data_IF_659357256857
#
_entry.id   IF_659357256857
#
_cell.length_a   1.000
_cell.length_b   1.000
_cell.length_c   1.000
_cell.angle_alpha   90.00
_cell.angle_beta   90.00
_cell.angle_gamma   90.00
#
_symmetry.space_group_name_H-M   'P 1'
#
loop_
_entity.id
_entity.type
_entity.pdbx_description
1 polymer ?
#
# COMPACT_ATOMS: atom_id res chain seq x y z
N UNK A 1 25.53 -9.01 8.91
CA UNK A 1 24.76 -9.98 9.56
C UNK A 1 24.38 -9.32 11.07
N UNK A 2 22.92 -8.83 10.79
CA UNK A 2 22.37 -8.36 12.32
C UNK A 2 21.08 -8.47 12.46
N UNK A 3 20.40 -8.88 13.30
CA UNK A 3 19.16 -9.79 12.71
C UNK A 3 18.70 -8.79 14.32
N UNK A 4 17.43 -7.78 14.29
CA UNK A 4 17.13 -7.12 15.26
C UNK A 4 15.47 -6.79 15.05
N UNK A 5 15.27 -7.78 15.62
CA UNK A 5 13.59 -7.66 15.74
C UNK A 5 13.30 -6.16 16.75
N UNK A 6 12.62 -5.43 16.32
CA UNK A 6 12.18 -4.48 17.17
C UNK A 6 10.58 -4.40 16.80
N UNK A 7 10.12 -4.44 17.75
CA UNK A 7 8.83 -4.23 17.50
C UNK A 7 8.46 -2.41 18.28
N UNK A 8 8.09 -1.75 18.15
CA UNK A 8 8.09 -0.58 19.11
C UNK A 8 6.56 -0.70 19.26
N UNK A 9 6.38 -0.82 20.73
CA UNK A 9 5.22 -0.66 21.69
C UNK A 9 5.38 0.75 22.57
N UNK A 10 5.54 2.09 21.62
CA UNK A 10 4.80 3.16 22.43
C UNK A 10 4.22 4.18 20.86
N UNK A 11 3.13 4.39 21.10
CA UNK A 11 2.84 5.43 19.76
C UNK A 11 3.01 7.18 20.76
N UNK A 12 3.51 8.11 20.74
CA UNK A 12 3.34 8.91 20.91
C UNK A 12 2.36 9.55 20.21
N UNK A 13 0.70 9.88 21.43
CA UNK A 13 -0.30 10.87 20.01
C UNK A 13 0.04 12.19 19.95
N UNK A 14 0.30 12.57 18.83
CA UNK A 14 0.69 14.26 18.28
C UNK A 14 -0.71 14.42 17.52
N UNK A 15 -1.43 15.26 18.27
CA UNK A 15 -2.90 16.03 17.81
C UNK A 15 -2.99 17.00 16.46
N UNK A 16 -2.23 16.07 15.87
CA UNK A 16 -2.77 16.58 14.13
C UNK A 16 -4.02 15.72 13.32
N UNK A 17 -5.24 16.04 14.03
CA UNK A 17 -6.67 15.99 13.50
C UNK A 17 -6.43 16.55 12.01
N UNK A 18 -5.79 15.99 10.65
CA UNK A 18 -6.20 16.37 9.55
C UNK A 18 -8.35 16.23 9.63
N UNK A 19 -8.44 17.48 9.22
CA UNK A 19 -9.64 17.80 9.25
C UNK A 19 -10.58 17.84 8.14
N UNK A 20 -11.00 15.56 7.99
CA UNK A 20 -11.43 15.49 6.72
C UNK A 20 -10.75 14.12 6.03
N UNK A 21 -9.58 13.84 6.60
CA UNK A 21 -9.40 12.44 6.23
C UNK A 21 -9.32 11.51 7.21
N UNK A 22 -10.29 10.38 7.44
CA UNK A 22 -9.68 9.21 8.32
C UNK A 22 -9.02 8.94 9.21
N UNK A 23 -8.41 8.92 10.28
CA UNK A 23 -7.27 8.78 11.16
C UNK A 23 -6.89 7.20 10.11
N UNK A 24 -7.78 6.18 9.81
CA UNK A 24 -7.26 4.55 9.23
C UNK A 24 -8.23 4.97 7.67
N UNK A 25 -7.08 5.61 7.14
CA UNK A 25 -7.53 6.05 5.48
C UNK A 25 -7.79 3.99 5.03
N UNK A 26 -9.49 3.46 4.88
CA UNK A 26 -9.56 2.39 4.24
C UNK A 26 -8.61 2.04 3.15
N UNK A 27 -8.44 2.82 2.23
CA UNK A 27 -7.73 2.88 1.25
C UNK A 27 -6.22 2.10 1.26
N UNK A 28 -5.35 2.70 2.74
CA UNK A 28 -4.03 1.80 3.07
C UNK A 28 -3.86 0.45 3.23
N UNK A 29 -5.37 0.09 4.21
CA UNK A 29 -5.68 -1.46 4.54
C UNK A 29 -5.67 -2.08 2.99
N UNK A 30 -6.61 -1.47 2.09
CA UNK A 30 -6.79 -2.33 1.11
C UNK A 30 -5.73 -2.53 -0.01
N UNK A 31 -4.43 -1.10 -0.24
CA UNK A 31 -3.99 -1.52 -0.97
C UNK A 31 -2.82 -2.58 -0.04
N UNK A 32 -2.72 -2.27 0.85
CA UNK A 32 -1.89 -3.36 1.36
C UNK A 32 -2.52 -5.00 1.38
N UNK A 33 -3.72 -5.05 1.54
CA UNK A 33 -3.66 -6.44 1.39
C UNK A 33 -4.14 -6.71 -0.11
N UNK A 34 -4.26 -6.06 -1.16
CA UNK A 34 -4.30 -5.97 -2.44
C UNK A 34 -2.80 -6.78 -2.53
N UNK A 35 -1.96 -6.04 -2.44
CA UNK A 35 -0.24 -6.16 -2.57
C UNK A 35 0.02 -7.33 -2.16
N UNK A 36 -0.29 -7.74 -0.74
CA UNK A 36 0.13 -9.35 -0.27
C UNK A 36 -0.64 -10.51 -1.09
N UNK A 37 -1.73 -10.15 -1.58
CA UNK A 37 -2.51 -11.24 -2.22
C UNK A 37 -2.02 -11.46 -3.34
N UNK A 38 -1.58 -10.50 -4.30
CA UNK A 38 -1.10 -10.29 -5.43
C UNK A 38 0.95 -10.68 -5.60
N UNK A 39 1.14 -10.26 -4.58
CA UNK A 39 2.56 -10.86 -4.50
C UNK A 39 2.53 -12.49 -3.61
N UNK A 40 1.60 -12.78 -3.03
CA UNK A 40 1.56 -14.39 -2.54
C UNK A 40 1.27 -14.84 -3.56
N UNK A 41 0.28 -14.14 -4.74
CA UNK A 41 -0.34 -15.54 -5.16
C UNK A 41 -1.77 -16.20 -4.83
N UNK A 42 -2.15 -15.93 -3.63
CA UNK A 42 -3.21 -16.45 -2.45
C UNK A 42 -3.79 -15.18 -1.98
N UNK A 43 -5.47 -15.55 -2.73
CA UNK A 43 -6.11 -14.56 -1.64
C UNK A 43 -6.76 -15.61 -0.39
N UNK A 44 -6.88 -15.09 0.39
CA UNK A 44 -8.21 -15.82 1.47
C UNK A 44 -9.11 -15.98 1.10
N UNK A 45 -9.19 -17.12 0.96
CA UNK A 45 -10.48 -17.89 0.81
C UNK A 45 -11.31 -17.62 1.96
N UNK A 46 -12.32 -16.83 2.38
CA UNK A 46 -12.93 -16.38 3.74
C UNK A 46 -14.26 -17.42 3.74
N UNK A 47 -14.26 -18.24 2.64
CA UNK A 47 -15.20 -19.47 2.69
C UNK A 47 -15.64 -20.86 3.38
N UNK A 48 -14.32 -21.15 3.48
CA UNK A 48 -14.06 -22.17 4.27
C UNK A 48 -14.73 -22.36 5.75
N UNK A 49 -15.53 -21.65 6.29
CA UNK A 49 -15.77 -21.40 7.80
C UNK A 49 -17.05 -21.17 8.13
N UNK A 50 -18.06 -20.97 6.97
CA UNK A 50 -19.28 -20.75 6.86
C UNK A 50 -20.83 -21.94 6.03
N UNK A 51 -20.26 -22.86 6.73
CA UNK A 51 -21.18 -23.76 6.23
C UNK A 51 -22.92 -23.41 6.37
N UNK A 52 -23.32 -22.62 5.72
CA UNK A 52 -24.75 -21.72 6.01
C UNK A 52 -25.46 -21.19 4.19
N UNK A 53 -26.14 -22.06 3.72
CA UNK A 53 -27.10 -21.83 2.71
C UNK A 53 -26.75 -22.09 1.42
N UNK A 54 -26.36 -23.26 0.81
CA UNK A 54 -26.62 -23.96 -0.66
C UNK A 54 -25.94 -22.96 -1.42
N UNK A 55 -24.13 -23.73 -1.43
CA UNK A 55 -23.24 -22.66 -2.41
C UNK A 55 -23.64 -22.47 -3.75
N UNK A 56 -24.61 -21.31 -4.46
CA UNK A 56 -24.91 -21.07 -5.57
C UNK A 56 -23.31 -20.82 -6.50
N UNK A 57 -23.72 -22.34 -7.52
CA UNK A 57 -22.58 -22.33 -8.15
C UNK A 57 -21.78 -21.50 -9.14
N UNK A 58 -22.31 -20.49 -9.77
CA UNK A 58 -22.49 -18.87 -10.15
C UNK A 58 -21.75 -18.29 -9.32
N UNK A 59 -21.84 -17.84 -7.83
CA UNK A 59 -21.16 -17.21 -6.76
C UNK A 59 -19.63 -17.38 -6.73
N UNK A 60 -19.40 -19.12 -6.79
CA UNK A 60 -17.81 -19.38 -6.63
C UNK A 60 -17.26 -19.21 -8.10
N UNK A 61 -17.85 -19.37 -9.50
CA UNK A 61 -17.15 -19.15 -10.76
C UNK A 61 -17.06 -17.15 -10.66
N UNK A 62 -18.11 -16.24 -9.88
CA UNK A 62 -17.80 -15.10 -10.15
C UNK A 62 -16.67 -14.29 -9.21
N UNK A 63 -16.64 -15.36 -7.83
CA UNK A 63 -15.67 -14.95 -7.05
C UNK A 63 -14.03 -15.40 -7.86
N UNK A 64 -13.84 -16.39 -8.76
CA UNK A 64 -13.26 -16.95 -9.60
C UNK A 64 -12.92 -16.43 -10.38
N UNK A 65 -13.59 -15.70 -10.78
CA UNK A 65 -13.08 -14.44 -12.58
C UNK A 65 -12.43 -13.44 -11.60
N UNK A 66 -13.19 -12.89 -10.63
CA UNK A 66 -12.30 -11.80 -9.82
C UNK A 66 -11.02 -11.82 -9.51
N UNK A 67 -10.83 -12.90 -8.30
CA UNK A 67 -9.33 -13.42 -8.60
C UNK A 67 -8.14 -13.26 -10.11
N UNK A 68 -8.81 -13.74 -10.87
CA UNK A 68 -8.32 -13.99 -12.12
C UNK A 68 -7.92 -12.58 -12.43
N UNK A 69 -9.09 -11.84 -12.41
CA UNK A 69 -9.08 -10.27 -13.06
C UNK A 69 -7.65 -9.68 -11.90
N UNK A 70 -7.94 -9.81 -10.86
CA UNK A 70 -6.89 -9.08 -10.15
C UNK A 70 -5.46 -9.86 -10.35
N UNK A 71 -5.26 -10.45 -10.34
CA UNK A 71 -3.76 -11.24 -10.54
C UNK A 71 -3.33 -10.65 -12.04
N UNK A 72 -3.93 -11.03 -12.93
CA UNK A 72 -3.59 -10.51 -14.45
C UNK A 72 -3.58 -8.96 -14.39
N UNK A 73 -4.42 -8.16 -14.13
CA UNK A 73 -4.30 -6.49 -13.75
C UNK A 73 -3.51 -6.24 -12.78
N UNK A 74 -3.27 -6.61 -11.49
CA UNK A 74 -2.37 -6.09 -10.22
C UNK A 74 -0.77 -6.44 -10.50
N UNK A 75 -0.31 -7.66 -11.63
CA UNK A 75 1.07 -7.99 -11.42
C UNK A 75 2.01 -6.52 -12.29
N UNK A 76 1.15 -5.96 -12.72
CA UNK A 76 2.01 -4.78 -13.93
C UNK A 76 2.05 -3.72 -12.95
N UNK A 77 1.15 -3.26 -12.38
CA UNK A 77 1.51 -2.29 -11.07
C UNK A 77 2.81 -2.54 -9.98
N UNK A 78 2.66 -3.92 -9.36
CA UNK A 78 3.49 -4.19 -8.96
C UNK A 78 4.97 -4.44 -9.49
N UNK A 79 5.47 -4.78 -10.09
CA UNK A 79 6.31 -4.79 -11.46
C UNK A 79 7.23 -3.17 -11.04
N UNK A 80 6.13 -2.67 -11.57
CA UNK A 80 6.65 -1.09 -11.74
C UNK A 80 7.16 -0.25 -10.52
N UNK A 81 6.13 -0.51 -9.22
CA UNK A 81 6.32 -0.25 -7.94
C UNK A 81 7.96 -1.02 -7.36
N UNK A 82 8.17 -2.09 -8.13
CA UNK A 82 9.87 -2.82 -7.48
C UNK A 82 10.80 -2.18 -8.73
N UNK A 83 10.48 -2.14 -10.06
CA UNK A 83 11.14 -1.09 -10.71
C UNK A 83 11.35 0.36 -10.48
N UNK A 84 10.55 0.76 -9.56
CA UNK A 84 11.08 2.02 -8.92
C UNK A 84 12.16 2.01 -8.30
N UNK A 85 13.40 2.64 -8.36
CA UNK A 85 14.18 2.58 -7.28
C UNK A 85 14.85 4.18 -7.33
N UNK A 86 14.50 4.91 -6.32
CA UNK A 86 14.58 6.03 -6.49
C UNK A 86 15.75 6.41 -5.24
N UNK A 87 16.79 7.72 -5.43
CA UNK A 87 17.47 8.38 -4.24
C UNK A 87 16.89 9.02 -4.09
N UNK A 88 16.16 9.74 -2.76
CA UNK A 88 16.18 10.67 -2.38
C UNK A 88 17.06 11.65 -1.00
N UNK A 89 17.35 12.39 -1.96
CA UNK A 89 18.49 12.90 -0.94
C UNK A 89 17.82 14.14 0.17
N UNK A 90 17.90 13.47 1.08
CA UNK A 90 17.33 14.18 2.81
C UNK A 90 17.96 14.48 3.70
N UNK A 91 18.18 15.82 3.77
CA UNK A 91 19.17 16.17 5.13
C UNK A 91 18.28 15.81 6.62
N UNK A 92 19.42 15.68 7.40
CA UNK A 92 18.54 15.47 8.70
C UNK A 92 18.20 17.07 9.36
N UNK A 93 17.28 16.98 10.01
CA UNK A 93 16.57 16.06 10.73
C UNK A 93 15.62 15.17 9.87
N UNK A 94 15.22 15.06 8.79
CA UNK A 94 13.89 15.14 8.32
C UNK A 94 13.69 13.69 7.27
N UNK A 95 15.63 13.03 6.86
CA UNK A 95 15.63 11.65 6.95
C UNK A 95 14.89 10.92 8.05
N UNK A 96 15.81 11.14 9.58
CA UNK A 96 15.01 10.73 10.19
C UNK A 96 13.82 10.64 10.64
N UNK A 97 13.23 11.65 10.57
CA UNK A 97 11.80 11.60 10.20
C UNK A 97 10.76 10.92 9.14
N UNK A 98 11.26 10.75 7.94
CA UNK A 98 10.40 10.34 7.25
C UNK A 98 10.75 8.64 7.75
N UNK A 99 12.34 8.00 8.00
CA UNK A 99 12.09 7.07 8.09
C UNK A 99 11.86 6.65 9.68
N UNK A 100 11.60 7.07 10.36
CA UNK A 100 10.51 7.10 11.43
C UNK A 100 9.18 6.76 11.15
N UNK A 101 8.46 7.18 10.39
CA UNK A 101 7.21 7.80 10.06
C UNK A 101 6.63 8.94 10.28
N UNK A 102 7.14 9.80 11.31
CA UNK A 102 6.95 11.24 11.79
C UNK A 102 6.65 12.28 10.59
N UNK A 103 7.43 12.01 9.90
CA UNK A 103 7.09 12.78 8.10
C UNK A 103 6.66 11.74 7.55
N UNK A 104 5.60 11.93 6.44
CA UNK A 104 5.45 11.55 5.04
C UNK A 104 5.29 11.61 4.12
N UNK A 105 5.88 13.13 4.06
CA UNK A 105 6.01 13.94 2.85
C UNK A 105 7.06 14.93 2.60
N UNK A 106 7.67 14.93 1.66
CA UNK A 106 8.87 15.77 1.28
C UNK A 106 7.99 16.67 0.10
N UNK A 107 8.34 17.75 -0.22
CA UNK A 107 7.99 18.97 -1.23
C UNK A 107 9.77 19.13 -2.00
N UNK A 108 9.23 18.54 -3.55
CA UNK A 108 10.78 19.05 -4.11
C UNK A 108 10.44 19.82 -5.42
N UNK A 109 11.06 20.14 -6.18
CA UNK A 109 10.15 20.86 -7.31
C UNK A 109 11.04 19.95 -8.41
N UNK A 110 10.13 19.72 -9.01
CA UNK A 110 9.88 18.31 -9.84
C UNK A 110 10.59 18.87 -11.05
N UNK A 111 12.09 18.96 -10.76
CA UNK A 111 13.61 19.29 -12.01
C UNK A 111 14.25 18.09 -11.54
N UNK A 112 14.75 17.78 -12.79
CA UNK A 112 15.94 16.66 -13.10
C UNK A 112 15.64 15.01 -12.50
N UNK A 113 15.85 14.28 -12.01
CA UNK A 113 15.57 13.26 -12.02
C UNK A 113 14.28 12.83 -11.13
N UNK A 114 13.53 13.80 -11.05
CA UNK A 114 12.27 14.43 -9.73
C UNK A 114 10.90 14.14 -11.20
N UNK A 115 11.61 14.92 -12.74
CA UNK A 115 10.87 15.53 -13.30
C UNK A 115 9.79 13.61 -13.94
N UNK A 116 10.58 13.01 -13.56
CA UNK A 116 9.64 10.88 -14.08
C UNK A 116 8.66 10.91 -13.38
N UNK A 117 8.50 11.59 -12.29
CA UNK A 117 7.20 11.47 -11.72
C UNK A 117 6.15 12.61 -11.80
N UNK A 118 6.37 13.88 -12.54
CA UNK A 118 5.36 15.01 -12.97
C UNK A 118 4.09 13.79 -13.78
N UNK A 119 4.23 12.71 -14.18
CA UNK A 119 2.79 12.02 -14.58
C UNK A 119 2.13 11.78 -13.81
N UNK A 120 2.51 11.72 -12.44
CA UNK A 120 1.59 11.03 -11.22
C UNK A 120 0.97 12.02 -10.61
N UNK A 121 1.10 13.21 -10.48
CA UNK A 121 0.81 14.02 -9.85
C UNK A 121 -0.26 15.09 -10.52
N UNK A 122 -0.95 14.83 -11.82
CA UNK A 122 -2.05 15.34 -12.48
C UNK A 122 -2.82 14.50 -12.08
N UNK A 123 -2.94 13.42 -11.12
CA UNK A 123 -4.02 12.90 -10.82
C UNK A 123 -4.11 13.31 -8.91
N UNK A 124 -4.64 13.67 -8.62
CA UNK A 124 -5.24 14.92 -7.07
C UNK A 124 -4.19 16.23 -7.36
N UNK A 125 -5.06 16.90 -8.41
CA UNK A 125 -5.47 18.32 -7.83
C UNK A 125 -7.28 17.96 -7.29
#
# INVERSE_FOLDING_TARGET
MMRTSFFPTHLPFATGLSVGVPAHPLYKHLASALYQSISSGAFCSTYNNMTLIHEDSSLKQKEDQWIKSIMENGAEPIKMLQAVNFELHVQEPFFSQLNDGLKTIEGRCAVGDYSRFGLFSSFYI
#
